data_IF_271965130290
#
_entry.id   IF_271965130290
#
_cell.length_a   1.000
_cell.length_b   1.000
_cell.length_c   1.000
_cell.angle_alpha   90.00
_cell.angle_beta   90.00
_cell.angle_gamma   90.00
#
_symmetry.space_group_name_H-M   'P 1'
#
loop_
_entity.id
_entity.type
_entity.pdbx_description
1 polymer ?
#
# COMPACT_ATOMS: atom_id res chain seq x y z
N UNK A 1 -24.03 -7.24 4.50
CA UNK A 1 -23.85 -7.91 3.29
C UNK A 1 -22.88 -8.90 2.97
N UNK A 2 -23.23 -9.74 2.43
CA UNK A 2 -21.80 -10.69 2.36
C UNK A 2 -21.69 -11.23 1.19
N UNK A 3 -20.33 -10.63 0.45
CA UNK A 3 -20.57 -10.50 -0.85
C UNK A 3 -19.99 -11.82 -1.81
N UNK A 4 -21.29 -11.98 -2.41
CA UNK A 4 -20.89 -13.53 -2.91
C UNK A 4 -19.96 -13.52 -4.55
N UNK A 5 -18.70 -14.12 -3.46
CA UNK A 5 -17.39 -13.94 -4.62
C UNK A 5 -17.79 -15.06 -5.45
N UNK A 6 -18.88 -15.67 -6.16
CA UNK A 6 -18.88 -16.57 -6.85
C UNK A 6 -19.45 -15.81 -7.76
N UNK A 7 -19.80 -14.81 -8.12
CA UNK A 7 -20.72 -14.16 -9.24
C UNK A 7 -20.17 -13.44 -10.02
N UNK A 8 -19.72 -13.23 -11.58
CA UNK A 8 -19.54 -13.07 -12.81
C UNK A 8 -18.85 -11.12 -12.25
N UNK A 9 -19.42 -10.40 -11.23
CA UNK A 9 -18.82 -9.31 -11.35
C UNK A 9 -17.81 -9.44 -10.76
N UNK A 10 -17.34 -7.78 -11.08
CA UNK A 10 -16.02 -7.88 -10.85
C UNK A 10 -15.79 -7.36 -8.95
N UNK A 11 -14.79 -7.69 -8.83
CA UNK A 11 -14.92 -7.39 -7.08
C UNK A 11 -13.29 -6.49 -6.72
N UNK A 12 -14.09 -5.20 -6.14
CA UNK A 12 -12.68 -4.46 -6.00
C UNK A 12 -11.61 -5.02 -4.69
N UNK A 13 -10.37 -5.50 -4.75
CA UNK A 13 -9.45 -5.91 -3.59
C UNK A 13 -8.49 -4.61 -3.83
N UNK A 14 -8.74 -3.93 -2.31
CA UNK A 14 -7.84 -3.00 -1.95
C UNK A 14 -6.79 -3.43 -0.55
N UNK A 15 -5.46 -3.34 -0.93
CA UNK A 15 -4.27 -3.78 0.06
C UNK A 15 -3.68 -2.71 0.56
N UNK A 16 -3.99 -2.87 2.22
CA UNK A 16 -3.67 -2.07 3.00
C UNK A 16 -2.06 -2.31 3.50
N UNK A 17 -1.05 -1.72 2.95
CA UNK A 17 -0.15 -2.96 2.93
C UNK A 17 1.27 -2.36 3.98
N UNK A 18 1.22 -1.17 4.61
CA UNK A 18 1.49 -0.27 5.82
C UNK A 18 0.65 -0.32 7.55
N UNK A 19 -0.22 0.89 7.20
CA UNK A 19 -0.68 0.94 8.21
C UNK A 19 -0.04 2.08 8.96
N UNK A 20 -0.55 2.72 9.86
CA UNK A 20 -0.11 3.64 11.50
C UNK A 20 0.57 2.97 12.43
N UNK A 21 0.17 1.60 12.97
CA UNK A 21 0.16 1.44 13.97
C UNK A 21 1.39 0.36 14.27
N UNK A 22 1.72 -0.93 13.44
CA UNK A 22 2.50 -1.65 13.75
C UNK A 22 3.98 -1.04 12.83
N UNK A 23 5.53 -1.73 13.35
CA UNK A 23 6.47 -1.58 12.74
C UNK A 23 7.24 -2.83 12.26
N UNK A 24 8.40 -2.52 12.23
CA UNK A 24 9.62 -4.00 11.79
C UNK A 24 9.25 -4.78 12.86
N UNK A 25 8.49 -4.24 14.67
CA UNK A 25 9.24 -5.04 15.45
C UNK A 25 7.89 -6.16 15.44
N UNK A 26 6.93 -5.96 14.69
CA UNK A 26 5.71 -6.80 14.82
C UNK A 26 5.81 -7.64 13.25
N UNK A 27 6.38 -7.53 12.06
CA UNK A 27 6.71 -8.06 11.19
C UNK A 27 7.72 -7.62 10.42
N UNK A 28 9.22 -8.11 10.22
CA UNK A 28 10.18 -7.65 9.72
C UNK A 28 10.04 -7.22 8.16
N UNK A 29 8.74 -7.95 7.60
CA UNK A 29 8.32 -7.34 5.99
C UNK A 29 7.40 -6.32 6.22
N UNK A 30 7.09 -5.93 6.71
CA UNK A 30 6.44 -4.16 6.89
C UNK A 30 7.37 -3.60 5.94
N UNK A 31 6.36 -3.04 5.11
CA UNK A 31 7.21 -1.62 4.03
C UNK A 31 7.29 0.08 4.94
N UNK A 32 8.15 0.23 4.93
CA UNK A 32 8.34 1.67 6.34
C UNK A 32 8.66 2.46 5.10
N UNK A 33 9.64 2.34 4.19
CA UNK A 33 10.08 3.47 3.18
C UNK A 33 9.33 3.49 1.81
N UNK A 34 9.10 4.48 1.28
CA UNK A 34 8.64 4.52 -0.27
C UNK A 34 8.72 3.68 -1.03
N UNK A 35 10.52 3.03 -1.00
CA UNK A 35 11.24 2.21 -1.89
C UNK A 35 10.34 0.70 -1.72
N UNK A 36 10.39 0.32 -0.41
CA UNK A 36 9.59 -0.71 -0.02
C UNK A 36 7.98 -1.15 -0.34
N UNK A 37 7.20 0.26 -0.02
CA UNK A 37 6.19 0.60 -0.36
C UNK A 37 5.33 0.63 -1.66
N UNK A 38 6.62 0.81 -2.84
CA UNK A 38 6.01 0.89 -3.82
C UNK A 38 6.30 -0.46 -4.75
N UNK A 39 7.47 -0.88 -4.16
CA UNK A 39 7.40 -2.70 -4.27
C UNK A 39 6.16 -3.76 -3.95
N UNK A 40 6.11 -3.37 -2.67
CA UNK A 40 4.65 -4.07 -2.30
C UNK A 40 3.86 -3.92 -3.06
N UNK A 41 3.41 -2.31 -3.18
CA UNK A 41 2.50 -2.18 -4.35
C UNK A 41 2.07 -3.02 -5.48
N UNK A 42 3.08 -3.28 -6.19
CA UNK A 42 3.46 -3.51 -7.79
C UNK A 42 3.51 -5.41 -7.47
N UNK A 43 3.78 -5.62 -6.05
CA UNK A 43 3.53 -7.11 -6.33
C UNK A 43 1.95 -7.74 -5.41
N UNK A 44 1.54 -6.55 -4.77
CA UNK A 44 -0.24 -6.75 -4.70
C UNK A 44 -0.76 -6.66 -5.67
N UNK A 45 -0.73 -5.60 -6.46
CA UNK A 45 -0.95 -5.42 -8.18
C UNK A 45 -0.85 -6.26 -9.10
N UNK A 46 0.19 -7.33 -9.11
CA UNK A 46 0.34 -8.60 -9.85
C UNK A 46 -0.70 -9.52 -9.19
N UNK A 47 -0.95 -9.54 -8.11
CA UNK A 47 -1.61 -10.70 -7.31
C UNK A 47 -3.07 -10.62 -7.28
N UNK A 48 -3.44 -9.35 -8.00
CA UNK A 48 -5.02 -9.05 -8.53
C UNK A 48 -5.42 -7.52 -7.43
N UNK A 49 -5.32 -7.06 -6.74
CA UNK A 49 -5.32 -5.73 -6.08
C UNK A 49 -5.32 -5.19 -7.53
N UNK A 50 -6.51 -4.24 -7.12
CA UNK A 50 -6.92 -2.65 -8.01
C UNK A 50 -6.72 -1.78 -7.16
N UNK A 51 -6.54 -1.47 -5.62
CA UNK A 51 -6.57 -0.52 -5.01
C UNK A 51 -5.23 -0.81 -3.77
N UNK A 52 -3.97 0.21 -4.02
CA UNK A 52 -3.47 0.23 -2.60
C UNK A 52 -3.87 1.46 -1.79
N UNK A 53 -4.20 1.07 -0.69
CA UNK A 53 -4.11 2.17 0.69
C UNK A 53 -2.97 2.29 1.47
N UNK A 54 -2.23 3.30 1.43
CA UNK A 54 -1.29 4.20 1.73
C UNK A 54 -1.34 5.06 3.04
N UNK A 55 -0.40 4.30 4.04
CA UNK A 55 0.48 5.35 4.91
C UNK A 55 2.02 5.81 4.83
N UNK A 56 2.66 6.79 4.88
CA UNK A 56 3.84 6.82 5.16
C UNK A 56 4.25 6.80 6.60
N UNK A 57 5.67 6.25 6.35
CA UNK A 57 6.23 6.85 7.97
C UNK A 57 7.93 7.91 7.49
N UNK A 58 7.91 8.46 8.61
CA UNK A 58 9.25 9.16 8.67
C UNK A 58 10.54 8.53 8.65
N UNK A 59 11.61 9.08 8.79
CA UNK A 59 12.71 8.42 9.36
C UNK A 59 12.99 7.83 10.60
N UNK A 60 11.76 7.95 11.30
CA UNK A 60 11.88 7.07 12.97
C UNK A 60 11.36 6.10 12.65
N UNK A 61 10.49 6.00 11.54
CA UNK A 61 9.74 4.91 11.23
C UNK A 61 8.27 4.96 11.61
N UNK A 62 7.93 6.08 12.49
CA UNK A 62 7.18 6.81 12.78
C UNK A 62 5.79 6.99 11.88
N UNK A 63 4.41 7.13 11.95
CA UNK A 63 3.53 7.46 11.00
C UNK A 63 3.59 9.59 11.00
N UNK A 64 3.60 9.53 9.78
CA UNK A 64 3.96 10.88 9.37
C UNK A 64 2.34 11.64 8.84
N UNK A 65 1.93 12.82 9.20
CA UNK A 65 1.12 13.66 7.89
C UNK A 65 1.86 14.53 7.04
N UNK A 66 2.98 14.00 7.33
CA UNK A 66 3.80 15.41 5.69
C UNK A 66 3.73 14.86 4.75
N UNK A 67 3.20 15.61 3.79
CA UNK A 67 2.97 15.60 2.33
C UNK A 67 4.14 15.51 1.73
N UNK A 68 5.02 15.36 2.31
CA UNK A 68 6.72 15.08 1.63
C UNK A 68 6.85 13.51 1.16
N UNK A 69 7.04 12.82 2.06
CA UNK A 69 6.39 11.39 2.35
C UNK A 69 5.57 10.85 1.38
N UNK A 70 4.08 11.24 1.53
CA UNK A 70 3.64 10.94 0.45
C UNK A 70 3.51 11.35 -0.88
N UNK A 71 4.05 12.61 -1.62
CA UNK A 71 4.54 12.63 -2.86
C UNK A 71 5.50 11.62 -3.10
N UNK A 72 6.58 11.43 -2.37
CA UNK A 72 7.48 10.60 -2.71
C UNK A 72 6.85 9.08 -2.96
N UNK A 73 5.82 8.66 -2.28
CA UNK A 73 5.55 7.26 -1.87
C UNK A 73 4.70 6.96 -3.29
N UNK A 74 3.87 8.26 -3.34
CA UNK A 74 2.72 8.03 -4.58
C UNK A 74 3.53 8.52 -6.15
N UNK A 75 4.94 9.33 -5.99
CA UNK A 75 5.81 9.03 -7.27
C UNK A 75 5.96 7.39 -7.53
N UNK A 76 6.60 7.31 -6.35
CA UNK A 76 7.64 6.22 -6.57
C UNK A 76 6.51 4.86 -7.06
N UNK A 77 5.43 4.72 -6.21
CA UNK A 77 4.51 3.45 -6.39
C UNK A 77 3.78 4.12 -8.46
N UNK A 78 3.49 5.03 -8.66
CA UNK A 78 3.10 5.53 -9.95
C UNK A 78 4.21 5.41 -10.95
N UNK A 79 5.01 5.21 -10.96
CA UNK A 79 6.41 5.14 -11.44
C UNK A 79 7.12 3.30 -11.89
N UNK A 80 6.29 2.55 -10.94
CA UNK A 80 6.24 1.00 -10.57
C UNK A 80 5.17 1.02 -11.54
N UNK A 81 4.23 0.70 -10.92
CA UNK A 81 3.16 0.29 -10.57
C UNK A 81 1.42 1.05 -11.26
N UNK A 82 0.91 0.77 -12.33
CA UNK A 82 -0.60 1.71 -12.51
C UNK A 82 -1.80 1.67 -11.66
N UNK A 83 -1.34 0.55 -10.42
CA UNK A 83 -2.70 0.41 -9.64
C UNK A 83 -3.34 1.83 -9.09
N UNK A 84 -4.31 2.04 -8.25
CA UNK A 84 -5.44 3.55 -7.74
C UNK A 84 -4.73 2.93 -6.67
N UNK A 85 -3.81 4.57 -5.87
CA UNK A 85 -3.31 4.82 -4.86
C UNK A 85 -4.33 5.50 -3.76
N UNK A 86 -4.65 5.07 -2.82
CA UNK A 86 -5.71 5.70 -1.90
C UNK A 86 -5.39 6.16 -0.58
#
# INVERSE_FOLDING_TARGET
MKPNLLTDKKVIITAAITGGIHGKWANPCLPLTAEEQAQDALECYEAGASIVHIHVRGDDGQNTPDLSYYGKTVKLIGEKCPMIRQ
#
